data_IF_407909028473
#
_entry.id   IF_407909028473
#
_cell.length_a   1.000
_cell.length_b   1.000
_cell.length_c   1.000
_cell.angle_alpha   90.00
_cell.angle_beta   90.00
_cell.angle_gamma   90.00
#
_symmetry.space_group_name_H-M   'P 1'
#
loop_
_entity.id
_entity.type
_entity.pdbx_description
1 polymer ?
#
# COMPACT_ATOMS: atom_id res chain seq x y z
N UNK A 1 13.80 -48.57 2.05
CA UNK A 1 14.91 -47.86 1.20
C UNK A 1 15.80 -47.40 2.04
N UNK A 2 16.59 -47.22 1.53
CA UNK A 2 18.12 -47.00 2.36
C UNK A 2 17.75 -45.27 1.53
N UNK A 3 18.04 -44.31 2.64
CA UNK A 3 18.04 -42.94 2.49
C UNK A 3 19.40 -42.31 2.82
N UNK A 4 20.27 -41.96 1.31
CA UNK A 4 21.93 -41.47 1.16
C UNK A 4 21.50 -39.54 1.21
N UNK A 5 21.62 -39.35 2.07
CA UNK A 5 22.49 -37.80 1.96
C UNK A 5 23.59 -36.86 1.67
N UNK A 6 24.25 -36.02 0.31
CA UNK A 6 24.99 -35.45 0.47
C UNK A 6 24.94 -34.29 0.15
N UNK A 7 26.47 -33.35 0.45
CA UNK A 7 26.30 -31.97 0.39
C UNK A 7 27.16 -31.42 -0.84
N UNK A 8 26.54 -32.09 -2.35
CA UNK A 8 26.57 -32.03 -3.21
C UNK A 8 25.76 -31.18 -4.66
N UNK A 9 25.20 -30.58 -4.20
CA UNK A 9 24.14 -30.04 -5.21
C UNK A 9 24.56 -28.87 -5.70
N UNK A 10 25.65 -28.45 -5.43
CA UNK A 10 25.98 -27.36 -6.61
C UNK A 10 25.60 -25.71 -5.31
N UNK A 11 25.15 -25.31 -6.80
CA UNK A 11 24.58 -23.57 -6.15
C UNK A 11 23.17 -23.74 -6.47
N UNK A 12 22.43 -24.30 -5.22
CA UNK A 12 20.99 -23.83 -5.30
C UNK A 12 20.52 -22.70 -4.71
N UNK A 13 19.33 -22.55 -5.21
CA UNK A 13 18.23 -21.42 -4.74
C UNK A 13 16.97 -21.57 -4.65
N UNK A 14 15.96 -21.01 -3.44
CA UNK A 14 15.10 -21.68 -3.20
C UNK A 14 14.13 -20.31 -3.77
N UNK A 15 14.70 -19.69 -4.39
CA UNK A 15 13.95 -18.19 -4.59
C UNK A 15 14.06 -18.14 -6.18
N UNK A 16 14.05 -19.09 -7.13
CA UNK A 16 14.71 -18.62 -8.10
C UNK A 16 14.02 -18.03 -8.66
N UNK A 17 12.54 -17.75 -8.92
CA UNK A 17 11.89 -16.53 -9.18
C UNK A 17 12.03 -15.13 -8.95
N UNK A 18 12.81 -14.95 -8.00
CA UNK A 18 12.90 -13.66 -7.94
C UNK A 18 13.95 -12.90 -9.66
N UNK A 19 14.15 -13.74 -9.92
CA UNK A 19 14.78 -13.16 -11.49
C UNK A 19 13.48 -12.71 -12.21
N UNK A 20 12.24 -12.63 -12.08
CA UNK A 20 11.29 -12.04 -12.56
C UNK A 20 11.30 -10.46 -11.85
N UNK A 21 11.70 -10.41 -10.70
CA UNK A 21 11.84 -9.16 -9.91
C UNK A 21 12.75 -8.33 -10.17
N UNK A 22 13.96 -8.52 -10.79
CA UNK A 22 15.30 -8.35 -11.36
C UNK A 22 14.73 -7.94 -12.64
N UNK A 23 14.71 -8.65 -13.36
CA UNK A 23 14.38 -8.24 -15.07
C UNK A 23 13.01 -7.23 -14.92
N UNK A 24 11.88 -6.54 -14.31
CA UNK A 24 11.13 -6.38 -13.80
C UNK A 24 11.47 -4.85 -13.65
N UNK A 25 12.51 -4.67 -12.55
CA UNK A 25 13.28 -3.44 -12.15
C UNK A 25 14.21 -2.59 -12.76
N UNK A 26 14.96 -3.71 -14.24
CA UNK A 26 15.51 -3.40 -15.00
C UNK A 26 14.90 -2.71 -16.19
N UNK A 27 13.79 -3.42 -16.21
CA UNK A 27 13.14 -2.53 -17.50
C UNK A 27 12.48 -1.11 -17.03
N UNK A 28 12.08 -1.15 -15.82
CA UNK A 28 11.59 -0.02 -15.14
C UNK A 28 12.91 1.64 -14.75
N UNK A 29 14.16 1.19 -15.35
CA UNK A 29 15.03 1.58 -14.75
C UNK A 29 15.34 2.46 -13.58
N UNK A 30 14.70 1.25 -12.73
CA UNK A 30 14.97 1.24 -11.11
C UNK A 30 16.16 1.88 -10.33
N UNK A 31 17.33 1.50 -10.90
CA UNK A 31 18.68 1.93 -10.83
C UNK A 31 18.38 3.56 -10.90
N UNK A 32 18.39 4.16 -12.41
CA UNK A 32 17.91 5.49 -12.35
C UNK A 32 17.45 6.12 -11.71
N UNK A 33 16.20 5.56 -11.57
CA UNK A 33 15.56 6.42 -10.63
C UNK A 33 15.87 6.90 -8.70
N UNK A 34 16.70 5.40 -8.26
CA UNK A 34 17.30 5.36 -7.08
C UNK A 34 18.59 6.68 -7.15
N UNK A 35 19.44 6.39 -7.93
CA UNK A 35 20.43 7.26 -7.86
C UNK A 35 20.05 8.61 -8.21
N UNK A 36 18.89 9.02 -9.17
CA UNK A 36 18.14 10.38 -9.08
C UNK A 36 17.12 11.05 -8.04
N UNK A 37 16.89 10.48 -7.29
CA UNK A 37 15.94 10.69 -5.92
C UNK A 37 16.64 10.39 -4.32
N UNK A 38 18.08 9.92 -4.37
CA UNK A 38 18.10 9.41 -3.08
C UNK A 38 19.57 9.64 -2.87
N UNK A 39 19.99 10.32 -1.95
CA UNK A 39 21.13 10.85 -1.87
C UNK A 39 21.59 10.42 -0.07
N UNK A 40 22.96 9.43 0.26
CA UNK A 40 23.01 9.01 1.38
C UNK A 40 24.28 9.46 1.77
N UNK A 41 24.49 10.58 2.41
CA UNK A 41 26.17 10.93 2.52
C UNK A 41 26.88 9.84 3.26
N UNK A 42 27.55 9.43 2.38
CA UNK A 42 28.83 8.23 3.01
C UNK A 42 29.86 8.38 3.53
N UNK A 43 30.19 8.77 5.08
CA UNK A 43 31.28 9.12 5.49
C UNK A 43 32.06 8.08 6.17
N UNK A 44 32.20 6.60 5.55
CA UNK A 44 32.94 5.94 5.75
C UNK A 44 33.71 5.50 4.47
N UNK A 45 35.41 5.41 5.17
CA UNK A 45 36.62 5.58 4.55
C UNK A 45 36.95 4.31 3.50
N UNK A 46 36.10 3.04 4.07
CA UNK A 46 36.02 1.98 3.42
C UNK A 46 35.00 0.95 3.37
N UNK A 47 34.15 1.09 2.49
CA UNK A 47 33.37 0.11 2.12
C UNK A 47 33.04 -0.61 1.72
N UNK A 48 32.60 -2.04 1.68
CA UNK A 48 32.59 -2.71 0.88
C UNK A 48 31.20 -2.88 -0.30
N UNK A 49 30.43 -2.11 0.43
CA UNK A 49 28.76 -1.63 -0.30
C UNK A 49 28.59 -0.68 -0.12
N UNK A 50 28.06 0.26 -1.11
CA UNK A 50 27.33 1.43 -0.77
C UNK A 50 25.78 2.06 -0.10
N UNK A 51 25.37 3.29 0.36
CA UNK A 51 23.95 3.21 1.18
C UNK A 51 23.35 1.64 -0.43
N UNK A 52 23.31 2.53 -1.58
CA UNK A 52 21.98 2.44 -2.73
C UNK A 52 22.05 0.50 -2.70
N UNK A 53 23.59 0.01 -3.10
CA UNK A 53 23.50 -1.86 -2.73
C UNK A 53 22.43 -1.99 -1.53
N UNK A 54 22.78 -1.69 -0.50
CA UNK A 54 22.41 -2.20 0.69
C UNK A 54 20.84 -1.93 1.23
N UNK A 55 20.11 -0.80 0.15
CA UNK A 55 18.54 -0.34 0.42
C UNK A 55 18.10 -1.64 -0.82
N UNK A 56 18.63 -1.79 -1.74
CA UNK A 56 18.48 -2.71 -3.17
C UNK A 56 18.22 -3.82 -2.44
N UNK A 57 19.23 -4.63 -1.42
CA UNK A 57 19.37 -5.51 -0.80
C UNK A 57 18.04 -5.52 -0.02
N UNK A 58 17.59 -4.87 0.79
CA UNK A 58 16.40 -4.89 2.03
C UNK A 58 14.97 -4.60 0.87
N UNK A 59 15.01 -4.43 -0.17
CA UNK A 59 14.14 -4.27 -1.36
C UNK A 59 13.86 -5.93 -1.56
N UNK A 60 14.97 -6.32 -2.30
CA UNK A 60 14.71 -7.71 -2.60
C UNK A 60 14.35 -8.70 -1.30
N UNK A 61 15.00 -8.12 -0.29
CA UNK A 61 14.45 -9.23 1.17
C UNK A 61 13.22 -9.08 1.26
N UNK A 62 12.68 -8.10 1.51
CA UNK A 62 11.27 -7.89 1.79
C UNK A 62 10.23 -8.40 1.17
N UNK A 63 10.43 -7.91 -0.26
CA UNK A 63 9.64 -8.14 -1.61
C UNK A 63 9.75 -10.43 -1.45
N UNK A 64 11.16 -11.14 -1.64
CA UNK A 64 11.21 -12.25 -1.17
C UNK A 64 10.25 -12.88 0.19
N UNK A 65 10.18 -11.91 1.18
CA UNK A 65 9.60 -12.50 2.03
C UNK A 65 10.59 -12.29 3.36
N UNK A 66 11.90 -12.25 3.40
CA UNK A 66 12.67 -11.87 4.15
C UNK A 66 12.67 -10.51 5.04
N UNK A 67 11.99 -10.53 6.50
CA UNK A 67 11.58 -9.36 7.16
C UNK A 67 12.26 -9.02 8.09
N UNK A 68 13.62 -9.52 8.33
CA UNK A 68 14.61 -9.08 9.15
C UNK A 68 15.65 -9.15 8.31
N UNK A 69 16.52 -7.77 9.35
CA UNK A 69 17.63 -8.21 9.17
C UNK A 69 18.62 -9.18 9.41
N UNK A 70 18.34 -9.83 10.33
CA UNK A 70 19.38 -11.56 10.18
C UNK A 70 18.77 -12.15 9.13
N UNK A 71 17.76 -11.92 8.57
CA UNK A 71 17.20 -12.93 7.10
C UNK A 71 18.72 -12.94 6.26
N UNK A 72 19.67 -12.00 6.14
CA UNK A 72 20.68 -11.52 5.54
C UNK A 72 21.37 -12.76 5.40
N UNK A 73 21.42 -13.26 6.73
CA UNK A 73 22.42 -14.37 6.99
C UNK A 73 21.83 -15.78 6.02
N UNK A 74 20.99 -16.21 5.47
CA UNK A 74 20.26 -16.47 4.84
C UNK A 74 20.33 -16.35 3.41
N UNK A 75 20.37 -15.31 2.63
CA UNK A 75 20.75 -15.34 1.17
C UNK A 75 21.84 -14.33 0.96
N UNK A 76 22.90 -14.30 2.11
CA UNK A 76 24.22 -13.55 1.87
C UNK A 76 24.91 -14.45 1.05
N UNK A 77 24.68 -15.86 0.69
CA UNK A 77 25.77 -16.46 -0.09
C UNK A 77 24.54 -17.06 -1.23
N UNK A 78 23.48 -16.53 -1.27
CA UNK A 78 22.53 -17.27 -2.80
C UNK A 78 22.93 -16.40 -4.03
N UNK A 79 23.31 -17.31 -4.53
CA UNK A 79 24.01 -17.02 -6.37
C UNK A 79 22.99 -15.92 -7.14
N UNK A 80 21.50 -16.55 -7.11
CA UNK A 80 20.62 -15.70 -7.42
C UNK A 80 20.56 -14.40 -7.17
N UNK A 81 20.81 -13.80 -5.69
CA UNK A 81 20.46 -12.57 -5.00
C UNK A 81 21.90 -11.77 -4.95
N UNK A 82 23.18 -12.46 -5.01
CA UNK A 82 24.19 -12.08 -5.82
C UNK A 82 24.01 -11.51 -7.28
N UNK A 83 23.72 -11.89 -7.84
CA UNK A 83 23.35 -12.29 -9.70
C UNK A 83 22.69 -10.74 -9.48
N UNK A 84 21.45 -10.62 -9.10
CA UNK A 84 20.76 -9.98 -9.13
C UNK A 84 20.62 -8.55 -9.02
N UNK A 85 21.87 -8.35 -7.49
CA UNK A 85 21.64 -7.58 -7.20
C UNK A 85 23.25 -6.75 -7.53
N UNK A 86 24.02 -8.04 -8.86
CA UNK A 86 24.98 -7.42 -9.67
C UNK A 86 26.40 -7.46 -8.15
N UNK A 87 26.22 -7.88 -7.10
CA UNK A 87 27.46 -8.31 -5.98
C UNK A 87 27.86 -9.51 -5.88
N UNK A 88 29.07 -9.55 -5.98
CA UNK A 88 30.02 -10.85 -5.23
C UNK A 88 29.53 -11.24 -4.07
N UNK A 89 29.28 -10.70 -3.12
CA UNK A 89 28.81 -10.65 -1.45
C UNK A 89 27.64 -9.61 -1.16
N UNK A 90 26.61 -10.34 -0.29
CA UNK A 90 25.92 -9.25 -0.16
C UNK A 90 26.14 -9.13 1.62
N UNK A 91 25.45 -7.67 1.99
CA UNK A 91 25.46 -6.99 3.14
C UNK A 91 25.20 -7.84 4.04
N UNK A 92 25.90 -8.13 5.34
CA UNK A 92 25.71 -8.42 6.56
C UNK A 92 24.70 -8.04 7.10
N UNK A 93 24.26 -9.10 8.07
CA UNK A 93 23.28 -8.22 9.36
C UNK A 93 23.58 -6.93 9.79
N UNK A 94 24.38 -7.21 10.02
CA UNK A 94 24.58 -5.61 11.02
C UNK A 94 25.13 -4.27 9.94
N UNK A 95 25.30 -4.82 8.85
CA UNK A 95 24.98 -3.40 7.80
C UNK A 95 23.71 -2.98 7.48
N UNK A 96 22.74 -4.38 7.41
CA UNK A 96 21.30 -3.75 7.18
C UNK A 96 20.95 -3.21 8.69
N UNK A 97 21.35 -3.37 9.44
CA UNK A 97 20.91 -2.78 10.30
C UNK A 97 21.63 -1.19 10.26
N UNK A 98 22.88 -1.41 10.56
CA UNK A 98 23.38 0.40 10.70
C UNK A 98 22.75 0.82 9.42
N UNK A 99 22.81 0.75 8.51
CA UNK A 99 21.62 0.95 7.26
C UNK A 99 20.72 2.29 7.51
N UNK A 100 19.56 1.14 8.49
CA UNK A 100 18.22 1.85 8.85
C UNK A 100 18.50 3.18 9.94
N UNK A 101 20.15 2.95 10.69
CA UNK A 101 20.23 3.66 11.53
C UNK A 101 20.70 5.49 10.96
N UNK A 102 21.32 5.24 9.90
CA UNK A 102 21.91 5.94 9.05
C UNK A 102 21.29 6.95 8.58
N UNK A 103 19.95 6.58 8.12
CA UNK A 103 18.78 7.42 7.31
C UNK A 103 18.60 8.26 8.15
N UNK A 104 18.53 9.69 7.83
CA UNK A 104 18.10 10.77 8.10
C UNK A 104 16.25 11.28 7.59
N UNK A 105 15.58 12.47 8.32
CA UNK A 105 14.26 12.43 8.00
C UNK A 105 14.40 12.33 6.32
N UNK A 106 15.19 13.34 5.91
CA UNK A 106 15.46 13.49 4.65
C UNK A 106 15.61 12.55 3.99
N UNK A 107 16.49 11.51 3.98
CA UNK A 107 16.42 10.34 3.47
C UNK A 107 15.61 9.54 3.55
N UNK A 108 14.54 9.22 4.74
CA UNK A 108 13.03 8.96 4.63
C UNK A 108 12.13 9.94 3.72
N UNK A 109 12.42 10.82 3.32
CA UNK A 109 11.67 11.56 2.62
C UNK A 109 11.44 10.97 0.90
N UNK A 110 13.37 10.93 1.10
CA UNK A 110 13.49 10.67 -0.62
C UNK A 110 12.88 9.28 -0.90
N UNK A 111 12.74 7.95 -0.05
CA UNK A 111 12.80 7.29 0.01
C UNK A 111 11.21 7.09 -0.18
N UNK A 112 10.16 7.64 0.10
CA UNK A 112 8.88 7.86 0.40
C UNK A 112 8.60 8.11 -1.06
N UNK A 113 9.59 9.35 -1.62
CA UNK A 113 9.49 9.80 -2.85
C UNK A 113 9.31 8.72 -4.01
N UNK A 114 10.72 7.77 -3.50
CA UNK A 114 10.91 6.90 -4.78
C UNK A 114 9.17 6.15 -4.86
N UNK A 115 8.65 5.66 -3.87
CA UNK A 115 7.98 4.89 -3.28
C UNK A 115 6.40 5.55 -4.60
N UNK A 116 6.10 6.88 -4.23
CA UNK A 116 5.35 7.90 -4.97
C UNK A 116 5.79 7.82 -6.82
N UNK A 117 7.08 7.35 -6.89
CA UNK A 117 7.08 8.05 -8.33
C UNK A 117 6.96 6.52 -9.08
N UNK A 118 7.28 5.43 -8.60
CA UNK A 118 6.53 4.31 -8.99
C UNK A 118 5.21 4.13 -9.08
N UNK A 119 4.28 4.87 -8.19
CA UNK A 119 2.93 4.65 -8.52
C UNK A 119 2.54 5.27 -9.90
N UNK A 120 3.79 6.70 -10.29
CA UNK A 120 3.09 7.74 -11.37
C UNK A 120 3.65 7.14 -12.11
N UNK A 121 4.12 5.91 -12.23
CA UNK A 121 4.88 5.35 -13.61
C UNK A 121 3.37 4.42 -13.77
N UNK A 122 2.62 3.56 -13.55
CA UNK A 122 1.31 3.35 -13.89
C UNK A 122 0.35 4.53 -14.22
N UNK A 123 -0.48 5.62 -13.47
CA UNK A 123 -0.87 6.82 -13.74
C UNK A 123 -0.29 7.13 -15.31
N UNK A 124 0.88 7.40 -15.24
CA UNK A 124 1.21 7.63 -16.68
C UNK A 124 0.87 6.90 -17.68
N UNK A 125 1.36 5.39 -17.22
CA UNK A 125 1.01 4.13 -18.38
C UNK A 125 -0.31 4.04 -18.58
N UNK A 126 -1.29 4.15 -17.92
CA UNK A 126 -2.46 3.97 -17.82
C UNK A 126 -3.11 5.20 -18.48
N UNK A 127 -2.52 6.51 -18.38
CA UNK A 127 -2.86 7.36 -18.72
C UNK A 127 -4.58 8.01 -17.76
N UNK A 128 -4.26 7.73 -16.44
CA UNK A 128 -5.17 7.80 -16.13
C UNK A 128 -5.73 9.03 -15.61
N UNK A 129 -6.94 9.16 -16.12
CA UNK A 129 -7.87 10.68 -15.70
C UNK A 129 -8.45 10.29 -14.85
N UNK A 130 -8.44 9.26 -14.31
CA UNK A 130 -9.97 9.12 -12.72
C UNK A 130 -8.91 8.86 -11.85
N UNK A 131 -8.87 9.51 -10.43
CA UNK A 131 -7.60 9.60 -9.42
C UNK A 131 -8.81 9.24 -8.55
N UNK A 132 -8.65 8.07 -7.48
CA UNK A 132 -9.72 7.67 -6.19
C UNK A 132 -8.74 7.95 -4.88
N UNK A 133 -8.60 8.76 -3.94
CA UNK A 133 -7.74 8.86 -3.13
C UNK A 133 -8.05 8.31 -1.54
N UNK A 134 -8.27 7.13 -1.36
CA UNK A 134 -9.03 6.70 -0.06
C UNK A 134 -7.56 7.01 1.05
N UNK A 135 -8.23 7.79 1.75
CA UNK A 135 -7.18 7.90 3.24
C UNK A 135 -8.05 7.01 4.13
N UNK A 136 -6.99 6.51 5.15
CA UNK A 136 -7.10 5.63 6.33
C UNK A 136 -5.97 5.91 7.15
N UNK A 137 -5.93 5.57 8.43
CA UNK A 137 -4.90 5.45 9.70
C UNK A 137 -4.75 3.94 9.71
N UNK A 138 -3.62 3.23 10.37
CA UNK A 138 -3.46 1.82 10.92
C UNK A 138 -2.42 1.88 11.88
N UNK A 139 -2.73 1.01 12.85
CA UNK A 139 -1.77 0.95 14.02
C UNK A 139 -0.42 -0.13 13.46
N UNK A 140 0.70 0.48 14.03
CA UNK A 140 1.88 -0.12 13.84
C UNK A 140 2.17 -0.30 15.50
N UNK A 141 2.17 -1.56 15.94
CA UNK A 141 2.22 -2.00 17.06
C UNK A 141 3.87 -1.95 17.71
N UNK A 142 4.02 -1.43 19.09
CA UNK A 142 5.43 -1.52 19.76
C UNK A 142 5.38 -2.34 20.88
N UNK A 143 6.71 -2.99 21.00
CA UNK A 143 7.02 -4.06 21.92
C UNK A 143 7.88 -3.73 23.13
N UNK A 144 8.24 -2.21 23.36
CA UNK A 144 9.00 -1.52 24.31
C UNK A 144 9.19 0.02 24.17
N UNK A 145 10.03 0.63 24.62
CA UNK A 145 10.23 1.81 24.75
C UNK A 145 11.17 2.50 24.02
N UNK A 146 10.24 2.02 22.69
CA UNK A 146 10.44 3.06 21.13
C UNK A 146 10.20 4.53 21.44
N UNK A 147 11.17 5.18 21.04
CA UNK A 147 11.11 6.45 20.80
C UNK A 147 9.62 7.12 19.80
N UNK A 148 9.12 7.85 20.68
CA UNK A 148 7.59 8.57 19.76
C UNK A 148 6.09 7.65 20.31
N UNK A 149 6.49 6.22 20.38
CA UNK A 149 5.46 5.17 20.60
C UNK A 149 4.50 5.78 21.53
N UNK A 150 3.08 5.57 22.02
CA UNK A 150 2.41 6.06 22.67
C UNK A 150 1.50 5.35 22.57
N UNK A 151 -0.09 5.24 23.44
CA UNK A 151 -0.88 4.86 23.08
C UNK A 151 -1.98 4.64 22.42
N UNK A 152 -2.48 4.22 21.38
CA UNK A 152 -3.45 4.33 20.48
C UNK A 152 -4.90 4.39 21.26
N UNK A 153 -5.23 5.23 21.77
CA UNK A 153 -6.94 4.39 22.20
C UNK A 153 -7.80 4.05 21.48
N UNK A 154 -7.83 4.10 19.83
CA UNK A 154 -8.64 3.25 19.39
C UNK A 154 -8.82 2.09 18.65
N UNK A 155 -7.36 1.51 19.04
CA UNK A 155 -7.24 0.23 19.09
C UNK A 155 -6.32 -0.12 20.07
N UNK A 156 -6.05 0.15 21.64
CA UNK A 156 -6.08 -0.14 22.52
C UNK A 156 -4.61 -0.55 22.56
N UNK A 157 -3.77 -0.31 22.10
CA UNK A 157 -2.27 -0.93 21.86
C UNK A 157 -1.14 0.65 22.06
N UNK A 158 -0.09 0.33 22.94
CA UNK A 158 1.53 0.95 22.24
C UNK A 158 1.85 0.71 20.94
N UNK A 159 1.75 2.01 20.32
CA UNK A 159 2.59 2.12 18.63
C UNK A 159 2.89 3.18 18.13
N UNK A 160 3.13 3.21 17.20
CA UNK A 160 2.49 4.44 16.03
C UNK A 160 1.58 4.54 15.28
N UNK A 161 0.88 5.52 14.97
CA UNK A 161 -0.47 5.37 14.23
C UNK A 161 -0.13 6.21 12.82
N UNK A 162 0.12 5.15 11.83
CA UNK A 162 0.85 5.98 10.55
C UNK A 162 -0.73 6.27 9.64
N UNK A 163 -0.29 7.16 8.40
CA UNK A 163 -1.58 7.41 7.87
C UNK A 163 -1.18 6.82 6.30
N UNK A 164 -2.36 6.53 5.61
CA UNK A 164 -1.74 5.63 4.16
C UNK A 164 -2.84 6.24 3.87
N UNK A 165 -2.48 6.45 2.41
CA UNK A 165 -3.06 6.82 0.68
C UNK A 165 -3.06 5.99 0.15
N UNK A 166 -4.28 4.68 -0.46
CA UNK A 166 -4.18 4.13 -1.39
C UNK A 166 -5.02 4.87 -2.81
N UNK A 167 -4.47 4.58 -4.09
CA UNK A 167 -5.09 4.64 -5.31
C UNK A 167 -6.51 3.90 -4.87
N UNK A 168 -7.70 4.38 -5.44
CA UNK A 168 -8.91 3.07 -4.44
C UNK A 168 -9.77 2.41 -5.87
N UNK A 169 -8.12 2.54 -6.98
CA UNK A 169 -9.05 1.36 -8.19
C UNK A 169 -7.98 0.18 -8.56
N UNK A 170 -7.06 0.47 -8.46
CA UNK A 170 -5.35 -0.38 -8.21
C UNK A 170 -4.82 -0.42 -7.28
N UNK A 171 -5.00 -0.19 -5.85
CA UNK A 171 -4.40 -0.08 -4.84
C UNK A 171 -3.00 0.22 -4.49
N UNK A 172 -2.60 0.96 -5.80
CA UNK A 172 -0.80 1.71 -5.34
C UNK A 172 -1.25 2.32 -4.35
N UNK A 173 -0.19 2.33 -3.16
CA UNK A 173 -0.05 3.48 -2.50
C UNK A 173 0.46 4.66 -2.86
N UNK A 174 -0.46 5.60 -2.62
CA UNK A 174 0.00 6.90 -3.25
C UNK A 174 0.97 7.66 -1.89
N UNK A 175 0.77 7.58 -0.36
CA UNK A 175 0.88 8.09 0.77
C UNK A 175 1.46 7.09 1.91
N UNK A 176 2.39 7.54 2.37
CA UNK A 176 2.55 6.83 3.35
C UNK A 176 3.24 7.68 4.66
N UNK A 177 2.64 7.92 5.76
CA UNK A 177 3.19 9.25 6.52
C UNK A 177 3.44 8.15 7.98
N UNK A 178 4.27 7.97 8.57
CA UNK A 178 4.69 7.43 9.71
C UNK A 178 4.57 8.29 11.12
N UNK A 179 3.58 8.28 12.01
CA UNK A 179 3.66 9.81 12.89
C UNK A 179 2.91 8.56 14.82
N UNK A 180 3.02 9.39 15.26
CA UNK A 180 3.19 9.19 16.66
C UNK A 180 1.69 8.28 17.14
N UNK A 181 2.11 7.89 18.46
CA UNK A 181 0.42 6.64 18.71
C UNK A 181 -0.58 7.73 18.97
N UNK A 182 -0.51 8.78 19.63
CA UNK A 182 -1.53 9.96 19.99
C UNK A 182 -2.28 10.64 18.71
N UNK A 183 -1.40 10.24 17.75
CA UNK A 183 -2.30 11.47 16.71
C UNK A 183 -3.03 10.54 16.24
N UNK A 184 -4.38 11.92 15.95
CA UNK A 184 -5.70 11.60 15.74
C UNK A 184 -5.42 10.98 14.16
N UNK A 185 -6.54 10.07 13.64
CA UNK A 185 -6.70 9.85 12.51
C UNK A 185 -6.62 10.71 11.62
N UNK A 186 -7.54 11.54 11.58
CA UNK A 186 -7.17 12.74 10.60
C UNK A 186 -6.33 13.97 10.81
N UNK A 187 -5.33 13.90 12.03
CA UNK A 187 -3.83 14.86 12.39
C UNK A 187 -2.93 15.39 11.12
N UNK A 188 -3.28 16.71 10.67
CA UNK A 188 -2.42 16.54 9.38
C UNK A 188 -3.08 16.31 7.85
N UNK A 189 -4.30 15.54 7.81
CA UNK A 189 -5.22 15.11 6.60
C UNK A 189 -4.82 16.06 5.88
N UNK A 190 -5.38 17.63 6.04
CA UNK A 190 -5.90 18.99 5.27
C UNK A 190 -4.15 19.02 4.32
N UNK A 191 -2.86 18.93 5.03
CA UNK A 191 -1.56 19.16 4.59
C UNK A 191 -1.41 18.21 3.63
N UNK A 192 -1.81 16.57 3.69
CA UNK A 192 -1.20 15.56 3.47
C UNK A 192 -2.12 15.48 1.96
N UNK A 193 -3.43 15.95 2.37
CA UNK A 193 -4.12 16.13 1.11
C UNK A 193 -3.67 17.24 0.02
N UNK A 194 -3.64 18.67 0.56
CA UNK A 194 -2.76 19.25 -0.26
C UNK A 194 -2.08 19.31 -1.10
N UNK A 195 -0.60 18.37 -0.60
CA UNK A 195 0.29 18.20 -0.95
C UNK A 195 0.13 16.88 -2.23
N UNK A 196 -0.73 16.45 -2.12
CA UNK A 196 -1.53 15.16 -3.18
C UNK A 196 -2.16 16.12 -4.06
N UNK A 197 -3.02 16.76 -3.91
CA UNK A 197 -3.28 17.18 -5.10
C UNK A 197 -2.45 18.45 -6.03
N UNK A 198 -1.55 19.02 -5.39
CA UNK A 198 -0.30 19.64 -6.02
C UNK A 198 -0.07 18.80 -7.03
N UNK A 199 0.58 17.32 -6.39
CA UNK A 199 1.33 16.53 -7.47
C UNK A 199 0.22 15.91 -8.39
N UNK A 200 -0.65 15.71 -8.28
CA UNK A 200 -2.20 14.81 -9.19
C UNK A 200 -2.59 16.08 -10.00
N UNK A 201 -2.84 16.65 -9.41
CA UNK A 201 -3.85 17.86 -10.06
C UNK A 201 -2.92 18.37 -11.25
N UNK A 202 -1.49 18.56 -11.09
CA UNK A 202 -0.68 19.33 -12.48
C UNK A 202 -0.50 17.72 -13.92
N UNK A 203 -0.55 16.67 -13.05
CA UNK A 203 -0.43 15.16 -14.40
C UNK A 203 -1.36 15.61 -15.48
N UNK A 204 -2.74 15.95 -15.20
CA UNK A 204 -4.04 16.14 -16.72
C UNK A 204 -4.18 17.58 -16.56
N UNK A 205 -4.52 17.78 -17.74
CA UNK A 205 -5.25 18.83 -18.08
C UNK A 205 -6.64 19.09 -17.03
N UNK A 206 -7.35 18.18 -16.78
CA UNK A 206 -8.63 18.24 -16.37
C UNK A 206 -8.89 16.49 -15.63
N UNK A 207 -8.20 16.35 -14.52
CA UNK A 207 -8.27 15.18 -13.87
C UNK A 207 -9.47 15.01 -12.94
N UNK A 208 -10.18 14.48 -12.73
CA UNK A 208 -11.27 13.90 -11.99
C UNK A 208 -10.81 13.53 -10.76
N UNK A 209 -10.39 13.58 -9.64
CA UNK A 209 -9.90 13.56 -8.90
C UNK A 209 -10.95 13.65 -7.50
N UNK A 210 -11.33 11.92 -6.91
CA UNK A 210 -12.69 11.78 -5.67
C UNK A 210 -11.34 11.52 -4.30
N UNK A 211 -11.72 12.21 -3.42
CA UNK A 211 -11.42 11.73 -2.52
C UNK A 211 -12.32 10.68 -1.36
N UNK A 212 -12.32 9.97 -0.78
CA UNK A 212 -12.68 8.99 0.14
C UNK A 212 -12.36 8.53 1.56
N UNK A 213 -13.11 8.54 2.71
CA UNK A 213 -12.39 8.67 4.48
C UNK A 213 -13.85 8.29 4.59
N UNK A 214 -13.52 7.02 5.80
CA UNK A 214 -14.23 7.23 6.95
C UNK A 214 -14.49 8.47 7.64
N UNK A 215 -15.25 8.02 8.79
CA UNK A 215 -15.74 9.61 9.79
C UNK A 215 -15.20 9.97 10.73
N UNK A 216 -13.63 9.90 10.64
CA UNK A 216 -12.08 10.70 11.03
C UNK A 216 -12.27 11.90 10.50
N UNK A 217 -12.35 11.61 8.84
CA UNK A 217 -11.61 12.66 7.63
C UNK A 217 -13.02 13.51 7.91
N UNK A 218 -14.22 13.46 8.23
CA UNK A 218 -15.33 14.21 8.40
C UNK A 218 -15.32 15.58 8.92
N UNK A 219 -14.01 16.46 8.32
CA UNK A 219 -14.00 17.80 8.84
C UNK A 219 -13.98 19.27 7.64
N UNK A 220 -14.42 19.83 8.53
CA UNK A 220 -14.68 21.20 7.64
C UNK A 220 -13.14 21.44 6.73
N UNK A 221 -12.15 21.24 7.51
CA UNK A 221 -11.14 21.85 6.62
C UNK A 221 -10.85 21.06 5.07
N UNK A 222 -11.02 19.69 5.26
CA UNK A 222 -10.97 18.58 4.49
C UNK A 222 -12.09 19.09 3.29
N UNK A 223 -13.24 19.15 3.72
CA UNK A 223 -13.93 19.37 2.71
C UNK A 223 -14.19 20.89 1.77
N UNK A 224 -13.65 21.64 2.74
CA UNK A 224 -13.11 23.09 2.00
C UNK A 224 -12.14 23.16 0.75
N UNK A 225 -10.71 22.40 1.53
CA UNK A 225 -9.99 22.33 0.53
C UNK A 225 -10.45 21.48 -0.72
N UNK A 226 -11.08 20.14 -0.46
CA UNK A 226 -11.69 19.68 -1.84
C UNK A 226 -12.29 20.67 -2.65
N UNK A 227 -13.59 21.08 -1.73
CA UNK A 227 -14.52 22.39 -2.88
C UNK A 227 -13.74 23.35 -3.35
N UNK A 228 -12.64 23.71 -2.58
CA UNK A 228 -11.71 25.00 -3.52
C UNK A 228 -10.86 24.68 -4.58
N UNK A 229 -10.35 23.49 -4.41
CA UNK A 229 -9.39 22.89 -5.51
C UNK A 229 -10.69 22.17 -6.19
N UNK A 230 -11.87 21.90 -6.25
CA UNK A 230 -12.65 21.29 -7.56
C UNK A 230 -12.88 19.66 -7.09
N UNK A 231 -12.10 19.38 -6.26
CA UNK A 231 -12.00 18.10 -6.10
C UNK A 231 -13.31 17.48 -6.02
N UNK A 232 -13.69 16.18 -5.89
CA UNK A 232 -14.74 15.50 -5.47
C UNK A 232 -14.61 14.80 -4.18
N UNK A 233 -15.77 14.24 -3.59
CA UNK A 233 -15.40 13.94 -2.29
C UNK A 233 -17.03 12.92 -1.84
N UNK A 234 -16.27 11.76 -0.88
CA UNK A 234 -17.66 10.68 -0.86
C UNK A 234 -16.91 10.32 0.68
N UNK A 235 -17.56 11.05 1.93
CA UNK A 235 -16.79 10.87 3.03
C UNK A 235 -17.82 9.80 4.22
N UNK A 236 -17.42 9.43 4.85
CA UNK A 236 -18.57 9.25 5.80
C UNK A 236 -19.08 9.78 7.19
N UNK A 237 -19.94 10.25 7.53
CA UNK A 237 -20.78 11.01 8.45
C UNK A 237 -20.59 10.25 9.67
N UNK A 238 -20.42 10.68 11.22
CA UNK A 238 -20.74 9.88 12.02
C UNK A 238 -22.07 10.22 12.53
N UNK A 239 -23.08 9.41 12.57
CA UNK A 239 -24.45 9.62 13.38
C UNK A 239 -24.32 10.31 14.57
N UNK A 240 -25.77 11.54 14.57
CA UNK A 240 -25.86 11.98 15.70
C UNK A 240 -27.49 12.19 15.67
N UNK A 241 -27.82 13.08 17.07
CA UNK A 241 -29.34 13.08 17.05
C UNK A 241 -29.90 13.77 16.06
N UNK A 242 -29.41 14.71 15.44
CA UNK A 242 -30.28 15.38 14.36
C UNK A 242 -30.28 15.16 12.97
N UNK A 243 -29.23 13.78 12.82
CA UNK A 243 -29.09 13.24 11.62
C UNK A 243 -30.14 12.27 11.70
N UNK A 244 -30.50 11.36 13.05
CA UNK A 244 -31.35 10.55 13.06
C UNK A 244 -32.58 10.84 13.22
N UNK A 245 -33.19 11.93 13.47
CA UNK A 245 -34.35 12.03 14.17
C UNK A 245 -34.66 12.67 12.28
N UNK A 246 -33.82 13.28 11.58
CA UNK A 246 -34.60 13.37 10.57
C UNK A 246 -34.40 12.11 9.41
N UNK A 247 -33.66 11.61 9.31
CA UNK A 247 -33.89 10.06 8.54
C UNK A 247 -35.00 9.20 9.18
N UNK A 248 -35.14 9.27 10.41
CA UNK A 248 -36.46 8.33 11.00
C UNK A 248 -37.94 8.83 10.40
N UNK A 249 -37.59 10.65 10.21
CA UNK A 249 -39.20 11.02 10.21
C UNK A 249 -39.60 10.15 8.52
N UNK A 250 -38.01 10.46 7.42
CA UNK A 250 -38.14 9.79 6.20
C UNK A 250 -38.72 8.76 5.63
N UNK A 251 -38.24 8.05 6.66
CA UNK A 251 -38.38 6.10 6.63
C UNK A 251 -40.17 5.84 6.13
N UNK A 252 -39.76 4.99 5.33
CA UNK A 252 -41.62 4.63 4.76
C UNK A 252 -41.79 2.87 5.19
N UNK A 253 -42.77 3.17 5.69
CA UNK A 253 -43.30 1.47 6.14
C UNK A 253 -44.52 1.03 5.31
N UNK A 254 -44.66 -0.26 4.01
CA UNK A 254 -45.32 -0.35 3.17
C UNK A 254 -46.18 -1.52 3.99
N UNK A 255 -47.54 -1.57 3.63
CA UNK A 255 -48.56 -2.52 4.17
C UNK A 255 -48.38 -3.74 3.65
N UNK A 256 -47.13 -4.11 2.31
CA UNK A 256 -46.97 -5.26 1.73
C UNK A 256 -45.66 -5.52 1.71
N UNK A 257 -44.84 -5.28 3.13
CA UNK A 257 -43.61 -5.26 3.37
C UNK A 257 -42.67 -6.74 3.86
N UNK A 258 -42.47 -7.28 2.82
CA UNK A 258 -41.68 -8.77 3.00
C UNK A 258 -40.52 -8.95 4.32
N UNK A 259 -41.35 -9.05 5.70
CA UNK A 259 -39.79 -8.98 6.85
C UNK A 259 -39.59 -10.35 6.57
N UNK A 260 -39.09 -11.22 5.77
CA UNK A 260 -38.16 -11.74 5.46
C UNK A 260 -36.84 -11.60 4.57
N UNK A 261 -37.11 -10.92 4.31
CA UNK A 261 -36.04 -9.77 3.55
C UNK A 261 -35.10 -8.06 4.34
N UNK A 262 -33.82 -8.69 3.98
CA UNK A 262 -33.13 -6.94 4.16
C UNK A 262 -33.97 -6.11 3.30
N UNK A 263 -34.59 -4.83 4.06
CA UNK A 263 -34.92 -3.72 3.22
C UNK A 263 -33.71 -2.33 3.59
N UNK A 264 -33.55 -1.83 2.06
CA UNK A 264 -32.58 -0.45 2.47
C UNK A 264 -33.74 1.01 1.57
N UNK A 265 -33.60 1.88 1.97
CA UNK A 265 -34.14 3.07 1.89
C UNK A 265 -32.79 3.98 1.43
N UNK A 266 -33.25 5.06 0.92
CA UNK A 266 -31.87 5.81 0.66
C UNK A 266 -32.74 7.23 0.36
N UNK A 267 -31.89 8.16 0.85
CA UNK A 267 -32.02 10.01 1.19
C UNK A 267 -31.45 10.86 0.96
N UNK A 268 -31.62 12.05 0.71
CA UNK A 268 -30.89 13.12 0.99
C UNK A 268 -31.26 14.14 1.53
N UNK A 269 -30.36 15.17 1.75
CA UNK A 269 -30.81 16.06 2.65
C UNK A 269 -29.06 17.64 2.58
N UNK A 270 -29.69 18.46 2.49
CA UNK A 270 -29.01 19.62 2.78
C UNK A 270 -28.92 19.37 4.33
N UNK A 271 -27.42 19.48 4.60
CA UNK A 271 -27.38 19.02 5.80
C UNK A 271 -26.22 20.40 6.16
N UNK A 272 -26.31 20.96 7.84
CA UNK A 272 -25.35 21.89 8.24
C UNK A 272 -24.90 21.44 9.61
N UNK A 273 -23.76 21.09 10.05
CA UNK A 273 -23.67 21.02 11.60
C UNK A 273 -22.87 22.40 12.18
N UNK A 274 -22.93 22.35 13.31
CA UNK A 274 -22.54 23.54 13.71
C UNK A 274 -20.87 24.06 13.70
N UNK A 275 -20.04 23.36 13.65
CA UNK A 275 -18.85 23.82 13.01
C UNK A 275 -18.71 24.14 11.23
N UNK A 276 -19.80 23.62 10.58
CA UNK A 276 -20.27 24.00 9.68
C UNK A 276 -20.25 25.36 8.74
N UNK A 277 -19.08 26.41 7.96
CA UNK A 277 -19.64 27.49 7.62
C UNK A 277 -20.95 27.68 6.85
N UNK A 278 -21.19 26.37 5.68
CA UNK A 278 -21.90 26.15 4.52
C UNK A 278 -22.82 25.01 4.84
N UNK A 279 -23.96 24.63 4.19
CA UNK A 279 -24.53 23.29 3.89
C UNK A 279 -23.77 22.70 3.13
N UNK A 280 -23.96 20.95 3.30
CA UNK A 280 -23.17 20.28 2.23
C UNK A 280 -24.78 19.12 2.11
N UNK A 281 -24.40 18.49 1.09
CA UNK A 281 -25.27 17.52 0.58
C UNK A 281 -25.14 16.29 1.67
N UNK A 282 -25.68 15.60 2.07
CA UNK A 282 -25.78 14.02 2.80
C UNK A 282 -26.41 13.12 2.13
N UNK A 283 -26.01 12.62 1.85
CA UNK A 283 -26.82 11.05 1.56
C UNK A 283 -26.81 10.05 2.80
N UNK A 284 -28.44 9.39 2.66
CA UNK A 284 -28.81 8.49 3.86
C UNK A 284 -28.98 7.30 3.60
N UNK A 285 -28.67 6.51 4.42
CA UNK A 285 -28.71 4.71 4.23
C UNK A 285 -29.91 4.46 5.50
N UNK A 286 -30.83 4.22 5.48
CA UNK A 286 -31.91 2.91 6.15
C UNK A 286 -31.75 2.14 6.27
N UNK A 287 -31.41 1.12 7.26
CA UNK A 287 -31.48 -0.35 6.89
C UNK A 287 -32.16 -1.23 7.56
N UNK A 288 -33.63 -1.93 7.16
CA UNK A 288 -34.20 -3.31 8.33
C UNK A 288 -33.32 -4.31 7.77
N UNK A 289 -32.87 -5.00 8.93
CA UNK A 289 -32.68 -6.46 8.70
C UNK A 289 -34.01 -7.46 8.32
N UNK A 290 -33.72 -8.16 7.63
CA UNK A 290 -34.16 -9.51 7.41
C UNK A 290 -35.28 -9.88 8.76
N UNK A 291 -36.09 -10.35 9.42
CA UNK A 291 -36.79 -10.76 10.57
C UNK A 291 -36.76 -9.63 11.62
N UNK A 292 -36.59 -8.35 11.43
CA UNK A 292 -36.72 -7.09 11.99
C UNK A 292 -37.76 -5.80 11.78
N UNK A 293 -38.86 -5.58 12.46
CA UNK A 293 -39.92 -4.78 12.07
C UNK A 293 -39.54 -3.26 11.52
N UNK A 294 -38.46 -2.79 12.40
CA UNK A 294 -37.97 -1.38 12.04
C UNK A 294 -36.76 -1.23 11.53
N UNK A 295 -36.64 -0.08 10.88
CA UNK A 295 -35.59 0.38 10.53
C UNK A 295 -34.06 0.45 11.81
N UNK A 296 -32.90 -0.26 11.93
CA UNK A 296 -32.05 -0.28 12.80
C UNK A 296 -30.85 0.54 12.71
N UNK A 297 -30.30 0.26 11.17
CA UNK A 297 -28.98 0.51 10.99
C UNK A 297 -28.91 2.03 9.87
N UNK A 298 -28.42 2.83 10.52
CA UNK A 298 -28.56 4.45 10.20
C UNK A 298 -27.41 4.84 9.42
N UNK A 299 -26.88 5.05 8.11
CA UNK A 299 -25.80 5.61 7.44
C UNK A 299 -25.62 6.91 6.83
N UNK A 300 -24.63 7.91 6.85
CA UNK A 300 -24.62 8.92 6.37
C UNK A 300 -23.46 9.16 5.51
N UNK A 301 -23.34 10.05 4.49
CA UNK A 301 -21.95 9.96 3.64
C UNK A 301 -22.33 11.68 3.31
N UNK A 302 -21.30 12.49 3.45
CA UNK A 302 -21.38 13.73 3.37
C UNK A 302 -20.84 14.05 1.79
N UNK A 303 -21.09 14.53 0.80
CA UNK A 303 -20.35 14.58 -0.73
C UNK A 303 -20.84 16.20 -1.40
N UNK A 304 -20.06 16.63 -2.45
CA UNK A 304 -20.11 17.48 -2.93
C UNK A 304 -20.43 17.38 -4.67
N UNK A 305 -21.15 15.91 -4.63
CA UNK A 305 -21.86 15.31 -6.09
C UNK A 305 -23.07 15.97 -6.29
N UNK A 306 -23.57 16.43 -6.80
CA UNK A 306 -24.60 17.53 -7.29
C UNK A 306 -25.70 16.52 -7.92
N UNK A 307 -25.31 15.52 -9.35
CA UNK A 307 -25.94 14.84 -9.95
C UNK A 307 -26.57 13.39 -9.30
N UNK A 308 -25.39 12.75 -8.47
CA UNK A 308 -25.88 11.21 -8.39
C UNK A 308 -27.19 11.31 -7.10
N UNK A 309 -27.41 10.18 -7.58
CA UNK A 309 -28.67 9.64 -6.52
C UNK A 309 -27.96 9.15 -5.27
N UNK A 310 -28.68 8.61 -4.17
CA UNK A 310 -28.10 8.35 -3.15
C UNK A 310 -27.65 7.25 -2.95
N UNK A 311 -27.98 6.23 -3.63
CA UNK A 311 -27.64 4.95 -3.53
C UNK A 311 -25.81 4.59 -4.29
N UNK A 312 -26.03 5.15 -5.49
CA UNK A 312 -24.83 5.61 -6.24
C UNK A 312 -23.61 6.27 -5.47
N UNK A 313 -24.06 7.10 -4.52
CA UNK A 313 -23.13 7.60 -3.77
C UNK A 313 -23.00 6.37 -2.41
N UNK A 314 -23.41 5.71 -2.13
CA UNK A 314 -23.14 4.78 -1.00
C UNK A 314 -22.12 3.91 -1.98
N UNK A 315 -22.73 3.91 -2.87
CA UNK A 315 -21.84 2.41 -3.89
C UNK A 315 -20.52 2.57 -3.98
N UNK A 316 -20.48 4.15 -4.51
CA UNK A 316 -19.19 4.67 -4.75
C UNK A 316 -18.06 4.98 -3.08
N UNK A 317 -19.08 4.79 -2.49
CA UNK A 317 -18.13 5.13 -1.12
C UNK A 317 -17.79 3.22 -0.23
N UNK A 318 -18.85 1.97 -0.66
CA UNK A 318 -18.22 0.87 -0.67
C UNK A 318 -17.36 0.54 -1.01
N UNK A 319 -16.87 0.49 -2.44
CA UNK A 319 -15.16 0.08 -2.57
C UNK A 319 -14.32 0.90 -1.93
N UNK A 320 -14.52 1.58 -0.83
CA UNK A 320 -13.32 2.31 0.03
C UNK A 320 -13.37 0.75 1.12
N UNK A 321 -14.08 -0.45 0.69
CA UNK A 321 -13.98 -1.73 1.72
C UNK A 321 -12.97 -2.71 1.34
N UNK A 322 -12.15 -1.94 -0.27
CA UNK A 322 -10.98 -2.92 -0.78
C UNK A 322 -9.89 -2.54 0.02
N UNK A 323 -9.71 -0.85 0.69
CA UNK A 323 -8.39 -0.44 1.19
C UNK A 323 -8.34 -1.05 2.52
N UNK A 324 -8.90 -1.57 3.40
CA UNK A 324 -8.72 -2.45 4.21
C UNK A 324 -7.54 -3.86 4.01
N UNK A 325 -8.15 -4.20 2.73
CA UNK A 325 -7.23 -5.59 1.90
C UNK A 325 -5.79 -4.72 1.71
N UNK A 326 -5.87 -3.70 1.14
CA UNK A 326 -4.68 -3.12 0.58
C UNK A 326 -3.74 -3.22 1.84
N UNK A 327 -4.02 -2.24 3.08
CA UNK A 327 -3.36 -2.28 4.04
C UNK A 327 -2.66 -3.45 4.55
N UNK A 328 -3.95 -4.50 4.73
CA UNK A 328 -3.69 -5.75 5.25
C UNK A 328 -2.63 -6.24 4.35
N UNK A 329 -2.55 -5.91 3.14
CA UNK A 329 -1.23 -7.09 1.97
C UNK A 329 -0.21 -6.38 3.16
N UNK A 330 -0.04 -4.88 2.71
CA UNK A 330 0.76 -4.06 3.07
C UNK A 330 1.98 -4.06 4.12
N UNK A 331 0.67 -4.24 5.06
CA UNK A 331 1.46 -4.69 6.56
C UNK A 331 1.78 -6.41 6.98
N UNK A 332 1.08 -7.44 6.50
CA UNK A 332 1.54 -8.92 6.70
C UNK A 332 2.56 -9.12 5.68
N UNK A 333 1.68 -8.95 4.79
CA UNK A 333 3.29 -9.48 3.15
C UNK A 333 3.78 -8.25 3.22
N UNK A 334 4.27 -7.22 2.69
CA UNK A 334 5.19 -6.35 2.94
C UNK A 334 6.01 -5.51 4.64
N UNK A 335 5.07 -6.30 5.69
CA UNK A 335 5.66 -6.00 6.78
C UNK A 335 5.94 -5.17 7.40
N UNK A 336 5.13 -3.81 7.29
CA UNK A 336 4.90 -2.34 7.23
C UNK A 336 4.66 -2.04 8.88
N UNK A 337 4.36 -3.37 9.24
CA UNK A 337 4.33 -3.29 10.54
C UNK A 337 4.74 -3.80 11.84
N UNK A 338 6.42 -3.72 11.15
CA UNK A 338 7.61 -3.83 11.75
C UNK A 338 8.16 -2.74 12.50
N UNK A 339 8.22 -2.94 13.73
CA UNK A 339 8.38 -1.84 14.35
C UNK A 339 10.00 -1.84 15.33
N UNK A 340 11.10 -2.87 14.91
CA UNK A 340 12.05 -3.56 15.55
C UNK A 340 13.20 -2.49 16.17
N UNK A 341 13.37 -1.39 15.59
CA UNK A 341 13.96 -0.38 16.18
C UNK A 341 13.65 0.12 17.24
N UNK A 342 14.71 0.54 18.00
CA UNK A 342 14.09 1.86 19.19
C UNK A 342 14.15 3.50 18.81
N UNK A 343 14.50 3.68 17.42
CA UNK A 343 14.57 4.89 17.29
C UNK A 343 13.48 4.75 15.76
N UNK A 344 12.46 5.73 16.36
CA UNK A 344 11.48 6.21 15.33
C UNK A 344 11.80 6.58 14.05
N UNK A 345 13.01 7.02 13.23
CA UNK A 345 13.86 7.62 12.25
C UNK A 345 13.80 6.25 11.80
N UNK A 346 14.20 5.37 12.25
CA UNK A 346 15.00 4.07 11.69
C UNK A 346 13.58 3.30 11.67
N UNK A 347 12.54 3.34 12.39
CA UNK A 347 11.25 2.42 12.05
C UNK A 347 10.22 3.46 10.69
N UNK A 348 10.49 4.70 10.69
CA UNK A 348 10.00 5.46 9.49
C UNK A 348 10.87 4.84 8.24
N UNK A 349 11.80 4.67 8.34
CA UNK A 349 12.53 4.00 6.88
C UNK A 349 12.43 3.01 7.11
N UNK A 350 12.14 2.08 7.52
CA UNK A 350 11.42 0.77 7.40
C UNK A 350 9.63 0.34 6.62
N UNK A 351 9.00 1.27 7.37
CA UNK A 351 7.85 1.68 6.81
C UNK A 351 7.98 2.32 5.80
N UNK A 352 8.73 2.67 4.95
CA UNK A 352 9.32 3.63 4.01
C UNK A 352 9.50 2.59 2.49
N UNK A 353 10.38 1.89 3.46
CA UNK A 353 10.91 0.24 2.52
C UNK A 353 9.60 -0.38 2.35
N UNK A 354 9.03 -0.60 3.04
CA UNK A 354 8.27 -1.44 2.88
C UNK A 354 6.75 -0.47 2.10
N UNK A 355 6.60 0.62 2.23
CA UNK A 355 6.00 1.33 0.76
C UNK A 355 6.59 0.74 -0.28
N UNK A 356 8.05 1.40 -0.58
CA UNK A 356 8.72 0.77 -1.94
C UNK A 356 8.55 -0.50 -2.51
N UNK A 357 8.40 -1.68 -1.44
CA UNK A 357 8.38 -2.83 -2.05
C UNK A 357 7.07 -3.35 -2.40
N UNK A 358 6.07 -2.83 -1.48
CA UNK A 358 4.79 -2.61 -2.40
C UNK A 358 4.32 -2.21 -3.65
N UNK A 359 4.66 -0.95 -3.85
CA UNK A 359 4.33 -0.29 -4.65
C UNK A 359 5.37 -0.93 -6.09
N UNK A 360 6.74 -1.84 -5.93
CA UNK A 360 7.49 -2.50 -6.80
C UNK A 360 6.57 -3.97 -7.39
N UNK A 361 5.93 -4.01 -6.25
CA UNK A 361 4.81 -5.26 -6.94
C UNK A 361 3.83 -5.23 -7.30
N UNK A 362 3.07 -3.93 -6.84
CA UNK A 362 1.82 -3.55 -7.55
C UNK A 362 1.78 -3.22 -8.49
N UNK A 363 3.04 -2.70 -8.86
CA UNK A 363 3.42 -1.59 -10.23
C UNK A 363 3.15 -3.24 -11.31
N UNK A 364 4.52 -4.09 -11.16
CA UNK A 364 4.28 -5.09 -11.42
C UNK A 364 3.24 -5.89 -11.77
N UNK A 365 2.39 -6.34 -11.17
CA UNK A 365 1.17 -7.02 -11.00
C UNK A 365 0.43 -6.25 -12.27
N UNK A 366 0.19 -4.40 -12.02
CA UNK A 366 -0.17 -3.69 -13.27
C UNK A 366 -0.12 -4.17 -14.58
N UNK A 367 1.22 -4.21 -14.81
CA UNK A 367 1.97 -3.81 -15.97
C UNK A 367 2.11 -5.12 -16.89
N UNK A 368 2.54 -6.16 -15.75
CA UNK A 368 3.10 -7.92 -16.21
C UNK A 368 2.44 -8.90 -15.98
N UNK A 369 1.10 -8.79 -15.20
CA UNK A 369 0.33 -10.11 -14.71
C UNK A 369 -1.12 -10.14 -15.87
N UNK A 370 -1.00 -11.56 -15.87
CA UNK A 370 -2.78 -11.62 -16.61
C UNK A 370 -3.89 -11.00 -16.12
N UNK A 371 -5.13 -10.47 -16.54
CA UNK A 371 -5.96 -10.15 -15.95
C UNK A 371 -6.30 -10.81 -14.79
N UNK A 372 -6.52 -12.16 -14.74
CA UNK A 372 -7.01 -13.24 -13.61
C UNK A 372 -6.13 -13.36 -12.44
N UNK A 373 -4.73 -13.02 -12.57
CA UNK A 373 -3.77 -12.75 -11.45
C UNK A 373 -4.11 -11.10 -10.45
N UNK A 374 -4.08 -10.62 -11.64
CA UNK A 374 -3.59 -9.21 -10.73
C UNK A 374 -4.27 -8.83 -9.40
N UNK A 375 -5.18 -9.58 -8.98
CA UNK A 375 -5.73 -9.78 -8.07
C UNK A 375 -4.91 -10.46 -6.69
N UNK A 376 -3.76 -11.01 -7.29
CA UNK A 376 -2.86 -12.16 -6.27
C UNK A 376 -2.58 -11.63 -5.40
N UNK A 377 -2.77 -11.66 -4.42
CA UNK A 377 -1.59 -11.10 -2.89
C UNK A 377 -0.23 -11.72 -2.96
N UNK A 378 0.34 -10.99 -2.33
CA UNK A 378 2.04 -11.04 -2.18
C UNK A 378 2.57 -12.40 -1.93
N UNK A 379 1.60 -12.66 -0.51
CA UNK A 379 2.49 -15.06 -0.40
C UNK A 379 1.94 -15.69 -1.15
N UNK A 380 1.01 -15.11 -1.71
CA UNK A 380 0.18 -16.41 -3.19
C UNK A 380 1.58 -15.92 -4.64
N UNK A 381 1.68 -14.78 -4.28
CA UNK A 381 2.93 -14.45 -5.75
C UNK A 381 4.13 -15.59 -5.24
N UNK A 382 4.35 -15.17 -4.22
CA UNK A 382 5.59 -15.65 -3.35
C UNK A 382 5.39 -17.43 -3.50
N UNK A 383 4.75 -18.01 -3.54
CA UNK A 383 4.53 -19.24 -3.56
C UNK A 383 4.09 -19.80 -5.06
N UNK A 384 3.60 -19.17 -6.00
CA UNK A 384 3.63 -19.34 -6.90
C UNK A 384 4.41 -19.42 -8.03
N UNK A 385 5.70 -18.14 -7.71
CA UNK A 385 6.16 -17.67 -8.85
C UNK A 385 7.61 -17.20 -8.38
N UNK A 386 7.72 -17.02 -7.00
CA UNK A 386 9.54 -16.47 -6.56
C UNK A 386 10.08 -17.70 -6.15
N UNK A 387 9.35 -18.35 -5.10
CA UNK A 387 10.01 -19.74 -4.00
C UNK A 387 9.72 -20.79 -4.95
N UNK A 388 10.69 -20.69 -6.18
CA UNK A 388 10.76 -21.70 -7.12
C UNK A 388 12.33 -22.27 -6.89
N UNK A 389 12.46 -23.69 -6.86
CA UNK A 389 13.55 -24.50 -6.94
C UNK A 389 14.42 -24.02 -7.89
N UNK A 390 15.73 -23.12 -7.97
CA UNK A 390 16.85 -23.34 -9.61
C UNK A 390 17.96 -23.54 -8.67
N UNK A 391 18.78 -24.36 -10.01
CA UNK A 391 20.19 -24.27 -9.76
C UNK A 391 20.87 -23.46 -10.73
N UNK A 392 21.64 -22.84 -10.28
CA UNK A 392 22.66 -21.78 -10.77
C UNK A 392 23.85 -22.32 -11.56
N UNK A 393 24.19 -22.09 -13.04
CA UNK A 393 25.58 -22.52 -13.36
C UNK A 393 25.86 -21.62 -14.58
N UNK A 394 27.50 -21.13 -13.88
CA UNK A 394 28.33 -20.25 -14.70
C UNK A 394 29.24 -20.64 -15.96
N UNK A 395 28.56 -20.49 -17.05
CA UNK A 395 30.31 -20.84 -18.20
C UNK A 395 30.34 -19.71 -19.26
N UNK A 396 31.57 -19.39 -19.27
CA UNK A 396 32.10 -18.43 -20.59
C UNK A 396 31.19 -17.19 -20.48
N UNK A 397 31.10 -16.26 -19.54
CA UNK A 397 30.21 -15.23 -18.99
C UNK A 397 28.90 -15.38 -19.13
N UNK A 398 28.55 -16.51 -19.15
CA UNK A 398 27.12 -16.75 -18.99
C UNK A 398 26.54 -17.53 -18.19
N UNK A 399 25.32 -16.76 -16.86
CA UNK A 399 24.78 -17.38 -15.87
C UNK A 399 23.38 -18.31 -16.86
N UNK A 400 23.35 -19.24 -16.61
CA UNK A 400 22.28 -20.11 -16.72
C UNK A 400 21.33 -20.44 -15.43
N UNK A 401 19.79 -20.40 -15.32
CA UNK A 401 18.92 -20.50 -14.26
C UNK A 401 18.00 -21.42 -14.09
N UNK A 402 18.72 -22.61 -14.00
CA UNK A 402 17.97 -23.97 -14.06
C UNK A 402 16.53 -24.35 -13.30
N UNK A 403 15.75 -23.74 -13.74
CA UNK A 403 14.17 -23.97 -12.71
C UNK A 403 14.19 -25.43 -12.77
N UNK A 404 13.09 -25.99 -11.93
CA UNK A 404 12.30 -27.02 -11.25
C UNK A 404 11.45 -27.41 -12.38
N UNK A 405 11.52 -28.66 -13.07
CA UNK A 405 10.59 -28.64 -14.23
C UNK A 405 9.02 -29.49 -13.58
N UNK A 406 9.64 -29.34 -12.24
CA UNK A 406 8.24 -29.73 -11.21
C UNK A 406 6.90 -29.21 -10.67
N UNK A 407 6.88 -27.32 -11.77
CA UNK A 407 7.05 -26.84 -10.95
C UNK A 407 5.24 -26.65 -11.61
N UNK A 408 4.42 -26.80 -11.00
CA UNK A 408 2.79 -26.62 -11.22
C UNK A 408 2.32 -25.27 -12.38
N UNK A 409 3.29 -24.11 -11.50
CA UNK A 409 3.05 -22.39 -12.36
C UNK A 409 3.57 -22.03 -13.05
N UNK A 410 4.56 -23.08 -14.04
CA UNK A 410 5.89 -23.21 -15.09
C UNK A 410 5.10 -22.13 -16.00
N UNK A 411 3.50 -22.38 -16.65
CA UNK A 411 2.92 -21.63 -17.71
C UNK A 411 2.89 -20.12 -17.15
N UNK A 412 2.45 -19.36 -15.86
CA UNK A 412 2.34 -18.68 -15.40
C UNK A 412 3.88 -17.95 -15.39
N UNK A 413 4.68 -18.10 -14.93
CA UNK A 413 5.92 -17.93 -14.90
C UNK A 413 6.77 -17.56 -16.07
N UNK A 414 6.16 -18.25 -17.12
CA UNK A 414 6.70 -17.69 -18.68
C UNK A 414 6.01 -16.81 -19.13
N UNK A 415 4.56 -16.85 -19.06
CA UNK A 415 4.08 -15.64 -19.77
C UNK A 415 4.37 -14.24 -18.81
N UNK A 416 4.66 -14.23 -17.80
CA UNK A 416 5.08 -13.51 -16.57
C UNK A 416 6.57 -12.48 -17.01
N UNK A 417 6.86 -13.32 -17.32
CA UNK A 417 8.75 -13.30 -17.80
C UNK A 417 8.65 -12.50 -19.37
N UNK A 418 7.60 -13.58 -20.09
CA UNK A 418 7.26 -12.96 -21.33
C UNK A 418 7.35 -11.76 -21.80
N UNK A 419 6.28 -10.87 -20.53
CA UNK A 419 5.49 -10.05 -20.46
C UNK A 419 6.55 -8.67 -20.46
N UNK A 420 6.80 -8.88 -18.79
CA UNK A 420 8.60 -8.19 -18.53
C UNK A 420 9.32 -7.70 -19.94
N UNK A 421 9.41 -9.04 -20.78
CA UNK A 421 10.45 -8.82 -21.61
C UNK A 421 9.86 -7.75 -22.74
N UNK A 422 8.60 -7.62 -23.12
CA UNK A 422 8.21 -6.57 -23.78
C UNK A 422 7.65 -5.41 -23.68
N UNK A 423 8.10 -4.79 -22.43
CA UNK A 423 7.71 -3.95 -21.57
C UNK A 423 8.51 -2.70 -21.77
N UNK A 424 8.35 -1.64 -22.46
CA UNK A 424 8.43 -0.56 -23.11
C UNK A 424 7.85 0.80 -22.28
N UNK A 425 8.68 1.52 -21.44
CA UNK A 425 8.06 2.67 -20.47
C UNK A 425 8.98 3.72 -20.85
#
# INVERSE_FOLDING_TARGET
KKISIANDGGALTNDAGMVLVAEFLKKIHFDQLLNERIYINDGRKFSHHSWLEILKQWLYQLIAGYSRDRDANKVQYDRLFQEALQQENLSSQSMLSTFLHTLTTENVSQLSQVAKDLADLWLDHDNTQHLVLDFDSTACPTYGEQEEAEFIYHYGINGYHPFVTFEGLTGLALDVRHRHGKSYTSTHAEDYLEEMLDRYQQRSSDPLIMVRGDSGFAKPEIFAHCEDRQVRYVIKLKSNARLLDHIQHQVLYQDDTDYTKTEQQYFLMDYRANKWRQSRRVAMKATRFAGSLLFSDFQFIVTNFENLDPKTIFQLYQKRGNMENFIKEMKGGFFAEKTDSTSFTANQARLALSFMAYNIIHLMKHLTFPSTEKATVIDTIRFKLFHIAGRMTAHARQIQIHLSNTNVYDTLFWDVLARIQRLNL
#
